data_IF_856996990339
#
_entry.id   IF_856996990339
#
_cell.length_a   1.000
_cell.length_b   1.000
_cell.length_c   1.000
_cell.angle_alpha   90.00
_cell.angle_beta   90.00
_cell.angle_gamma   90.00
#
_symmetry.space_group_name_H-M   'P 1'
#
loop_
_entity.id
_entity.type
_entity.pdbx_description
1 polymer ?
#
# COMPACT_ATOMS: atom_id res chain seq x y z
N UNK A 1 -4.88 9.03 -26.12
CA UNK A 1 -4.74 9.93 -24.64
C UNK A 1 -4.94 9.29 -23.59
N UNK A 2 -3.78 8.94 -22.63
CA UNK A 2 -3.93 8.36 -21.03
C UNK A 2 -4.57 9.07 -20.72
N UNK A 3 -5.78 8.62 -19.64
CA UNK A 3 -6.42 9.07 -18.66
C UNK A 3 -5.26 9.16 -17.77
N UNK A 4 -5.19 10.39 -17.26
CA UNK A 4 -4.51 10.79 -16.26
C UNK A 4 -5.81 10.76 -15.44
N UNK A 5 -5.54 9.51 -15.14
CA UNK A 5 -6.73 9.01 -13.63
C UNK A 5 -6.07 9.70 -11.91
N UNK A 6 -6.58 10.23 -11.39
CA UNK A 6 -5.82 11.11 -10.31
C UNK A 6 -6.04 10.17 -9.27
N UNK A 7 -5.14 10.03 -8.15
CA UNK A 7 -5.54 9.57 -7.51
C UNK A 7 -6.42 9.76 -6.07
N UNK A 8 -6.81 10.86 -6.26
CA UNK A 8 -7.83 11.18 -5.23
C UNK A 8 -9.07 10.96 -5.33
N UNK A 9 -9.33 10.04 -6.49
CA UNK A 9 -10.42 9.48 -7.27
C UNK A 9 -10.67 8.11 -6.76
N UNK A 10 -9.18 7.11 -6.53
CA UNK A 10 -9.66 6.03 -5.87
C UNK A 10 -9.57 5.84 -4.46
N UNK A 11 -8.36 6.81 -3.97
CA UNK A 11 -7.62 6.74 -2.36
C UNK A 11 -8.84 7.90 -1.96
N UNK A 12 -8.90 7.62 -0.63
CA UNK A 12 -8.81 8.81 0.53
C UNK A 12 -8.10 9.60 0.33
N UNK A 13 -7.95 10.98 0.00
CA UNK A 13 -7.03 12.44 -0.16
C UNK A 13 -6.57 12.52 1.02
N UNK A 14 -6.45 12.11 2.51
CA UNK A 14 -5.83 12.18 3.47
C UNK A 14 -4.99 11.25 4.06
N UNK A 15 -4.31 10.09 2.70
CA UNK A 15 -3.89 9.20 2.70
C UNK A 15 -2.32 9.96 1.94
N UNK A 16 -2.76 10.76 0.97
CA UNK A 16 -1.63 11.73 0.48
C UNK A 16 -1.61 13.47 0.19
N UNK A 17 -2.06 13.88 1.90
CA UNK A 17 -2.54 14.95 2.25
C UNK A 17 -1.21 16.05 1.89
N UNK A 18 0.17 15.70 2.27
CA UNK A 18 1.38 16.06 2.47
C UNK A 18 2.10 15.74 1.03
N UNK A 19 1.35 15.32 -0.19
CA UNK A 19 1.45 15.27 -1.46
C UNK A 19 0.91 15.77 -2.71
N UNK A 20 1.48 16.50 -3.89
CA UNK A 20 0.84 16.82 -4.99
C UNK A 20 0.36 15.62 -5.86
N UNK A 21 -1.25 15.13 -5.44
CA UNK A 21 -1.69 13.99 -5.77
C UNK A 21 -2.44 14.11 -7.23
N UNK A 22 -2.15 15.23 -7.82
CA UNK A 22 -2.28 15.45 -9.03
C UNK A 22 -0.77 15.34 -10.52
N UNK A 23 0.10 15.01 -9.56
CA UNK A 23 1.06 14.69 -10.01
C UNK A 23 1.87 13.10 -9.80
N UNK A 24 1.22 12.51 -8.74
CA UNK A 24 1.12 11.03 -8.18
C UNK A 24 0.72 9.92 -10.08
N UNK A 25 1.89 9.25 -10.28
CA UNK A 25 1.27 8.54 -11.48
C UNK A 25 1.25 6.76 -10.73
N UNK A 26 0.36 6.46 -10.91
CA UNK A 26 -0.35 5.08 -10.41
C UNK A 26 1.15 4.25 -11.09
N UNK A 27 1.79 4.09 -12.18
CA UNK A 27 2.80 3.48 -12.54
C UNK A 27 4.52 3.86 -12.33
N UNK A 28 4.65 4.58 -12.30
CA UNK A 28 5.90 5.21 -11.80
C UNK A 28 6.36 5.10 -10.08
N UNK A 29 4.81 5.41 -9.18
CA UNK A 29 5.30 5.77 -7.80
C UNK A 29 4.37 5.14 -6.97
N UNK A 30 4.66 4.00 -7.71
CA UNK A 30 4.10 2.24 -6.36
C UNK A 30 5.09 2.44 -5.36
N UNK A 31 5.50 2.89 -5.46
CA UNK A 31 6.78 2.76 -4.07
C UNK A 31 6.16 3.88 -2.63
N UNK A 32 5.50 4.46 -3.37
CA UNK A 32 4.56 5.50 -2.23
C UNK A 32 3.43 4.93 -2.36
N UNK A 33 2.62 4.99 -3.20
CA UNK A 33 1.35 4.36 -3.07
C UNK A 33 0.84 3.47 -2.58
N UNK A 34 1.05 2.22 -2.99
CA UNK A 34 0.74 1.27 -2.46
C UNK A 34 1.38 0.91 -0.57
N UNK A 35 2.53 1.81 -0.06
CA UNK A 35 2.98 1.89 1.48
C UNK A 35 1.56 2.79 2.26
N UNK A 36 1.56 3.90 1.53
CA UNK A 36 0.92 5.05 1.99
C UNK A 36 -1.18 4.05 2.22
N UNK A 37 -1.15 3.27 1.24
CA UNK A 37 -2.66 3.04 1.31
C UNK A 37 -2.60 1.91 2.43
N UNK A 38 -1.41 1.25 2.48
CA UNK A 38 -1.39 0.18 3.65
C UNK A 38 -1.22 0.80 5.06
N UNK A 39 -0.78 1.96 5.47
CA UNK A 39 -0.42 2.86 6.21
C UNK A 39 -1.65 3.11 7.25
N UNK A 40 -2.67 3.48 6.96
CA UNK A 40 -4.23 3.52 7.18
C UNK A 40 -4.61 2.41 7.28
N UNK A 41 -4.19 1.52 7.04
CA UNK A 41 -4.87 0.03 7.15
C UNK A 41 -4.97 -0.40 8.13
N UNK A 42 -6.42 -1.04 8.93
CA UNK A 42 -6.72 -1.50 10.11
C UNK A 42 -7.32 -2.81 9.56
N UNK A 43 -6.90 -3.91 11.00
CA UNK A 43 -7.66 -5.32 10.56
C UNK A 43 -8.83 -5.18 10.08
N UNK A 44 -9.49 -4.44 10.35
CA UNK A 44 -11.52 -4.26 9.76
C UNK A 44 -11.26 -3.69 8.48
N UNK A 45 -10.55 -2.83 7.86
CA UNK A 45 -10.71 -2.25 6.65
C UNK A 45 -9.20 -2.96 5.59
N UNK A 46 -8.61 -3.70 6.15
CA UNK A 46 -7.98 -4.35 5.58
C UNK A 46 -8.37 -5.29 4.06
N UNK A 47 -9.59 -6.19 4.24
CA UNK A 47 -10.54 -5.94 2.83
C UNK A 47 -10.23 -5.53 1.61
N UNK A 48 -11.32 -4.40 2.28
CA UNK A 48 -11.53 -3.55 1.61
C UNK A 48 -9.89 -2.43 0.76
N UNK A 49 -9.59 -2.25 1.85
CA UNK A 49 -8.11 -1.24 1.26
C UNK A 49 -7.34 -2.37 0.34
N UNK A 50 -6.90 -3.19 0.16
CA UNK A 50 -6.07 -4.68 -0.29
C UNK A 50 -6.65 -4.78 -1.49
N UNK A 51 -7.97 -4.99 -1.67
CA UNK A 51 -9.26 -5.16 -3.10
C UNK A 51 -8.41 -3.60 -3.91
N UNK A 52 -8.46 -2.70 -3.21
CA UNK A 52 -8.15 -1.56 -3.97
C UNK A 52 -6.86 -1.71 -4.69
N UNK A 53 -6.11 -2.24 -3.71
CA UNK A 53 -4.71 -2.48 -4.54
C UNK A 53 -4.68 -3.13 -5.48
N UNK A 54 -5.06 -4.24 -5.27
CA UNK A 54 -5.31 -5.41 -6.11
C UNK A 54 -6.07 -5.29 -7.45
N UNK A 55 -6.83 -4.21 -7.74
CA UNK A 55 -7.40 -3.69 -8.62
C UNK A 55 -6.34 -2.67 -9.61
N UNK A 56 -5.14 -2.66 -9.02
CA UNK A 56 -4.12 -1.58 -9.88
C UNK A 56 -2.92 -2.24 -10.30
N UNK A 57 -2.50 -2.76 -9.08
CA UNK A 57 -1.17 -3.33 -8.56
C UNK A 57 -1.33 -5.14 -8.24
N UNK A 58 0.05 -5.76 -9.02
CA UNK A 58 -0.11 -7.53 -9.03
C UNK A 58 0.50 -7.51 -7.26
N UNK A 59 -0.47 -8.99 -6.95
CA UNK A 59 0.83 -9.28 -5.45
C UNK A 59 1.92 -8.75 -5.41
N UNK A 60 2.98 -9.61 -6.25
CA UNK A 60 4.23 -9.42 -6.27
C UNK A 60 4.57 -7.88 -5.82
N UNK A 61 4.02 -6.84 -7.09
CA UNK A 61 4.51 -5.19 -6.39
C UNK A 61 3.71 -5.62 -5.41
N UNK A 62 2.21 -5.69 -4.56
CA UNK A 62 1.91 -4.92 -3.27
C UNK A 62 3.08 -5.71 -2.25
N UNK A 63 3.68 -6.75 -2.57
CA UNK A 63 4.82 -7.90 -1.53
C UNK A 63 6.33 -7.23 -1.11
N UNK A 64 6.49 -6.45 -3.09
CA UNK A 64 7.66 -6.01 -3.31
C UNK A 64 7.84 -4.41 -2.61
N UNK A 65 6.83 -3.68 -2.47
CA UNK A 65 7.10 -2.39 -2.17
C UNK A 65 6.36 -1.98 -1.01
N UNK A 66 5.57 -3.20 -0.39
CA UNK A 66 5.72 -3.12 1.02
C UNK A 66 7.10 -3.67 2.01
N UNK A 67 7.75 -4.85 2.07
CA UNK A 67 9.00 -5.00 2.29
C UNK A 67 10.17 -3.75 2.36
N UNK A 68 10.17 -3.20 1.02
CA UNK A 68 11.79 -2.05 0.91
C UNK A 68 10.74 -0.85 1.57
N UNK A 69 9.81 -0.53 1.78
CA UNK A 69 8.74 1.24 2.14
C UNK A 69 9.92 0.98 3.55
N UNK A 70 9.58 2.27 3.75
CA UNK A 70 10.12 2.95 5.50
C UNK A 70 9.18 3.52 5.85
N UNK A 71 7.91 3.23 5.38
CA UNK A 71 6.24 3.85 6.38
C UNK A 71 6.52 3.01 7.30
N UNK A 72 6.40 3.63 8.44
CA UNK A 72 6.04 2.86 9.65
C UNK A 72 4.48 1.56 9.60
N UNK A 73 3.99 0.90 8.48
CA UNK A 73 3.11 0.36 8.90
C UNK A 73 3.01 -1.40 9.84
N UNK A 74 2.14 -1.05 9.86
CA UNK A 74 1.63 -2.27 11.46
C UNK A 74 1.91 -3.68 11.16
N UNK A 75 2.92 -4.11 11.88
CA UNK A 75 3.61 -5.28 11.41
C UNK A 75 2.10 -6.76 11.55
N UNK A 76 0.79 -6.19 12.21
CA UNK A 76 -0.24 -7.22 11.25
C UNK A 76 -0.54 -6.84 10.77
N UNK A 77 -0.78 -5.51 9.64
CA UNK A 77 -0.67 -5.72 8.31
C UNK A 77 0.18 -6.47 7.42
N UNK A 78 1.62 -6.20 8.06
CA UNK A 78 2.14 -7.16 6.84
C UNK A 78 2.05 -9.12 7.16
N UNK A 79 1.41 -9.31 7.99
CA UNK A 79 1.13 -10.18 8.13
C UNK A 79 -0.07 -10.72 7.61
N UNK A 80 -1.22 -9.96 7.58
CA UNK A 80 -2.17 -10.03 7.02
C UNK A 80 -2.05 -10.08 5.18
N UNK A 81 -1.32 -9.21 4.56
CA UNK A 81 -0.70 -9.24 2.86
C UNK A 81 -0.17 -10.54 3.10
N UNK A 82 1.33 -10.89 4.07
CA UNK A 82 1.49 -12.59 3.90
C UNK A 82 0.75 -13.46 3.63
N UNK A 83 -0.50 -13.54 4.55
CA UNK A 83 -1.13 -14.55 4.62
C UNK A 83 -2.49 -14.48 3.51
N UNK A 84 -2.74 -13.55 3.21
CA UNK A 84 -3.22 -12.92 1.69
C UNK A 84 -2.85 -13.72 0.59
N UNK A 85 -1.36 -13.87 0.01
CA UNK A 85 -0.80 -13.94 -0.54
C UNK A 85 -0.14 -15.27 -0.54
N UNK A 86 -0.47 -15.75 0.46
CA UNK A 86 0.59 -17.37 0.80
C UNK A 86 2.09 -17.10 0.79
N UNK A 87 2.48 -15.73 1.39
CA UNK A 87 4.25 -15.34 1.24
C UNK A 87 4.77 -15.70 2.16
N UNK A 88 5.89 -15.65 2.74
CA UNK A 88 6.41 -15.58 3.82
C UNK A 88 6.20 -14.77 4.67
N UNK A 89 6.10 -15.12 6.43
CA UNK A 89 5.71 -13.72 7.38
C UNK A 89 6.98 -12.66 6.99
N UNK A 90 6.06 -11.67 7.09
CA UNK A 90 7.13 -10.66 7.30
C UNK A 90 7.21 -9.35 8.14
N UNK A 91 7.69 -8.92 8.82
CA UNK A 91 7.60 -7.46 9.67
C UNK A 91 8.76 -6.67 9.00
N UNK A 92 8.24 -5.35 9.65
CA UNK A 92 9.32 -4.31 9.14
C UNK A 92 10.27 -3.89 9.74
N UNK A 93 9.24 -3.15 11.81
CA UNK A 93 9.93 -2.36 12.28
C UNK A 93 9.94 -3.67 13.69
N UNK A 94 10.63 -4.66 14.23
CA UNK A 94 11.03 -5.36 15.26
C UNK A 94 11.77 -4.80 16.15
N UNK A 95 11.60 -4.61 17.03
CA UNK A 95 12.96 -4.34 18.36
C UNK A 95 13.27 -5.50 18.14
N UNK A 96 14.50 -6.10 17.76
CA UNK A 96 15.90 -6.51 18.24
C UNK A 96 16.06 -7.29 20.02
N UNK A 97 15.65 -7.85 20.44
CA UNK A 97 16.01 -8.24 21.91
C UNK A 97 17.10 -8.88 21.83
#
# INVERSE_FOLDING_TARGET
>A
MKQKINIANIFPKHLFWDMDYSRLDLKRDKAIIIPRALYATTPDTFEADIQLLENLYSPEDIVKYLKETKENISNKVCLSVAKRYNVAPFQRFVLSI
#
